data_IF_938762278848
#
_entry.id   IF_938762278848
#
_cell.length_a   1.000
_cell.length_b   1.000
_cell.length_c   1.000
_cell.angle_alpha   90.00
_cell.angle_beta   90.00
_cell.angle_gamma   90.00
#
_symmetry.space_group_name_H-M   'P 1'
#
loop_
_entity.id
_entity.type
_entity.pdbx_description
1 polymer ?
#
# COMPACT_ATOMS: atom_id res chain seq x y z
N UNK A 1 16.07 7.47 -20.64
CA UNK A 1 15.78 7.94 -19.71
C UNK A 1 15.26 9.70 -19.82
N UNK A 2 13.78 10.03 -19.85
CA UNK A 2 13.84 11.54 -20.15
C UNK A 2 13.99 12.01 -18.78
N UNK A 3 15.03 13.49 -19.21
CA UNK A 3 15.10 14.21 -17.71
C UNK A 3 13.94 14.98 -17.97
N UNK A 4 13.58 14.68 -16.32
CA UNK A 4 12.39 15.65 -16.01
C UNK A 4 12.27 17.18 -16.45
N UNK A 5 11.43 17.98 -16.76
CA UNK A 5 11.27 19.30 -16.87
C UNK A 5 11.59 20.09 -15.19
N UNK A 6 11.82 21.32 -15.45
CA UNK A 6 11.83 22.36 -14.36
C UNK A 6 10.24 22.21 -13.78
N UNK A 7 9.38 22.33 -14.61
CA UNK A 7 8.18 22.69 -14.59
C UNK A 7 7.35 20.77 -14.21
N UNK A 8 7.64 20.21 -14.70
CA UNK A 8 7.20 18.15 -13.80
C UNK A 8 7.69 18.58 -12.71
N UNK A 9 8.98 18.91 -12.28
CA UNK A 9 9.55 18.77 -11.10
C UNK A 9 8.76 19.62 -9.83
N UNK A 10 9.02 20.72 -10.52
CA UNK A 10 8.15 21.98 -9.76
C UNK A 10 6.53 21.04 -9.16
N UNK A 11 5.73 20.60 -10.10
CA UNK A 11 4.12 20.21 -9.91
C UNK A 11 4.35 18.68 -9.15
N UNK A 12 5.52 18.22 -9.54
CA UNK A 12 5.83 16.87 -8.48
C UNK A 12 6.13 17.04 -7.58
N UNK A 13 7.02 18.22 -6.73
CA UNK A 13 7.21 18.65 -4.93
C UNK A 13 6.36 19.33 -4.67
N UNK A 14 5.30 20.10 -5.78
CA UNK A 14 4.36 20.63 -4.95
C UNK A 14 2.71 19.17 -4.47
N UNK A 15 2.66 18.62 -5.19
CA UNK A 15 1.88 17.13 -5.05
C UNK A 15 1.80 16.72 -4.19
N UNK A 16 3.54 16.05 -3.78
CA UNK A 16 3.75 15.06 -2.93
C UNK A 16 4.18 15.67 -1.26
N UNK A 17 4.12 17.06 -1.50
CA UNK A 17 4.17 18.15 -0.40
C UNK A 17 2.98 18.18 0.02
N UNK A 18 2.04 18.62 -0.49
CA UNK A 18 0.12 18.43 -0.15
C UNK A 18 -0.06 17.55 0.33
N UNK A 19 0.77 16.08 -0.77
CA UNK A 19 0.37 14.65 -0.11
C UNK A 19 0.82 14.25 1.58
N UNK A 20 1.88 14.79 1.92
CA UNK A 20 3.16 14.69 2.88
C UNK A 20 2.33 15.56 3.85
N UNK A 21 1.99 17.09 3.79
CA UNK A 21 1.15 17.49 5.01
C UNK A 21 -0.12 17.11 5.38
N UNK A 22 -1.54 16.49 4.30
CA UNK A 22 -2.03 15.80 4.78
C UNK A 22 -2.28 14.45 5.89
N UNK A 23 -0.86 14.16 5.37
CA UNK A 23 -0.45 12.47 6.23
C UNK A 23 0.13 13.05 7.55
N UNK A 24 0.38 14.20 7.88
CA UNK A 24 1.41 14.76 9.13
C UNK A 24 0.07 15.14 9.71
N UNK A 25 -0.69 15.99 9.20
CA UNK A 25 -1.73 16.32 10.32
C UNK A 25 -2.86 15.22 10.51
N UNK A 26 -3.30 13.87 9.56
CA UNK A 26 -3.76 13.38 10.46
C UNK A 26 -2.84 12.21 12.03
N UNK A 27 -1.24 12.05 11.42
CA UNK A 27 -0.51 11.81 12.02
C UNK A 27 -0.10 12.47 13.93
N UNK A 28 -0.70 13.83 13.51
CA UNK A 28 -0.78 14.85 14.67
C UNK A 28 -2.22 14.68 15.16
N UNK A 29 -3.11 14.49 14.67
CA UNK A 29 -3.94 13.89 15.27
C UNK A 29 -4.12 12.63 15.92
N UNK A 30 -3.49 11.76 15.61
CA UNK A 30 -3.29 10.51 15.88
C UNK A 30 -2.41 10.50 17.31
N UNK A 31 -1.56 11.58 17.05
CA UNK A 31 -0.12 11.49 17.98
C UNK A 31 -0.87 12.01 19.50
N UNK A 32 -1.70 13.19 19.06
CA UNK A 32 -2.51 13.93 20.42
C UNK A 32 -3.25 13.02 20.87
N UNK A 33 -4.27 13.17 20.32
CA UNK A 33 -5.41 12.00 21.07
C UNK A 33 -4.61 10.70 21.49
N UNK A 34 -3.96 10.05 20.78
CA UNK A 34 -2.88 8.73 22.02
C UNK A 34 -1.98 8.87 22.90
N UNK A 35 -1.35 10.13 22.56
CA UNK A 35 -0.63 10.90 23.91
C UNK A 35 -1.59 11.69 25.05
N UNK A 36 -2.70 12.41 24.82
CA UNK A 36 -4.40 12.35 25.74
C UNK A 36 -4.62 10.82 26.37
N UNK A 37 -4.82 9.57 25.53
CA UNK A 37 -5.42 8.55 26.35
C UNK A 37 -4.58 8.06 27.03
N UNK A 38 -2.97 7.75 26.86
CA UNK A 38 -1.81 7.23 27.28
C UNK A 38 -1.83 7.90 28.57
N UNK A 39 -1.51 9.54 28.91
CA UNK A 39 -1.43 10.22 29.92
C UNK A 39 -2.61 9.93 30.97
N UNK A 40 -3.59 9.80 30.66
CA UNK A 40 -5.41 9.40 31.72
C UNK A 40 -5.17 8.30 32.11
N UNK A 41 -4.87 7.28 31.27
CA UNK A 41 -4.56 5.81 31.44
C UNK A 41 -3.52 5.08 32.37
N UNK A 42 -2.44 6.13 32.03
CA UNK A 42 -1.10 6.06 33.00
C UNK A 42 -0.43 6.89 33.32
N UNK A 43 -0.77 7.48 34.70
CA UNK A 43 -0.24 8.50 35.78
C UNK A 43 1.26 8.51 35.49
N UNK A 44 1.99 7.26 35.42
CA UNK A 44 3.61 7.21 35.63
C UNK A 44 4.04 7.50 34.15
N UNK A 45 3.21 7.91 33.08
CA UNK A 45 4.34 7.84 32.26
C UNK A 45 4.73 9.76 32.21
N UNK A 46 3.58 10.43 32.81
CA UNK A 46 4.14 11.64 33.22
C UNK A 46 5.86 12.21 33.86
N UNK A 47 6.14 10.71 34.58
CA UNK A 47 7.72 10.96 35.03
C UNK A 47 8.73 10.26 34.51
N UNK A 48 8.42 9.36 33.32
CA UNK A 48 9.53 8.82 31.90
C UNK A 48 10.03 10.12 31.35
N UNK A 49 10.98 9.99 30.94
CA UNK A 49 12.36 10.96 30.41
C UNK A 49 12.07 12.04 29.00
N UNK A 50 12.18 12.95 28.89
CA UNK A 50 11.25 13.93 28.38
C UNK A 50 11.68 13.10 26.46
N UNK A 51 12.72 12.86 26.31
CA UNK A 51 13.26 11.64 25.00
C UNK A 51 11.79 11.00 24.58
N UNK A 52 11.49 10.22 25.58
CA UNK A 52 10.75 9.31 25.09
C UNK A 52 9.36 9.63 24.82
N UNK A 53 8.64 10.89 25.57
CA UNK A 53 7.42 11.62 25.03
C UNK A 53 7.61 12.43 23.71
N UNK A 54 8.49 12.94 23.75
CA UNK A 54 8.90 13.48 22.06
C UNK A 54 8.74 12.12 20.87
N UNK A 55 9.58 11.22 20.96
CA UNK A 55 9.74 10.24 20.33
C UNK A 55 8.41 9.43 20.20
N UNK A 56 7.78 9.15 21.00
CA UNK A 56 6.46 8.82 20.73
C UNK A 56 5.50 9.81 20.38
N UNK A 57 5.28 10.90 20.63
CA UNK A 57 4.97 11.94 19.94
C UNK A 57 5.16 12.28 18.05
N UNK A 58 5.98 12.02 18.21
CA UNK A 58 6.89 12.51 16.42
C UNK A 58 6.67 11.15 15.91
N UNK A 59 7.03 10.43 16.01
CA UNK A 59 6.90 8.82 15.25
C UNK A 59 5.76 8.76 14.56
N UNK A 60 4.37 9.03 14.93
CA UNK A 60 3.39 8.83 13.76
C UNK A 60 2.89 10.01 13.03
N UNK A 61 3.40 10.90 13.67
CA UNK A 61 3.28 12.41 12.44
C UNK A 61 4.41 11.88 11.00
N UNK A 62 5.74 11.34 11.47
CA UNK A 62 6.59 11.55 10.23
C UNK A 62 5.94 10.18 9.97
N UNK A 63 5.06 9.07 10.23
CA UNK A 63 5.18 7.62 9.52
C UNK A 63 4.21 8.49 8.91
N UNK A 64 3.00 8.89 9.41
CA UNK A 64 2.17 9.21 8.33
C UNK A 64 2.26 10.12 7.58
N UNK A 65 3.04 10.89 7.74
CA UNK A 65 3.20 11.35 6.87
C UNK A 65 3.79 11.30 5.20
N UNK A 66 5.18 10.59 5.93
CA UNK A 66 5.77 9.77 5.12
C UNK A 66 5.30 8.56 4.16
N UNK A 67 4.48 8.02 4.61
CA UNK A 67 3.66 6.99 3.93
C UNK A 67 2.34 7.67 2.79
N UNK A 68 1.78 8.79 2.93
CA UNK A 68 1.04 10.14 2.38
C UNK A 68 1.69 10.68 1.04
N UNK A 69 2.80 10.63 1.55
CA UNK A 69 4.01 11.43 0.61
C UNK A 69 4.44 10.27 -0.81
N UNK A 70 4.21 9.21 -0.15
CA UNK A 70 5.28 8.07 -0.54
C UNK A 70 3.90 7.90 -1.55
N UNK A 71 2.46 7.82 -1.11
CA UNK A 71 1.39 7.06 -1.99
C UNK A 71 0.91 8.23 -2.97
N UNK A 72 1.25 10.02 -3.03
CA UNK A 72 1.05 10.75 -3.42
C UNK A 72 1.64 10.69 -4.43
N UNK A 73 3.22 10.11 -4.32
CA UNK A 73 4.24 9.81 -5.37
C UNK A 73 3.71 9.32 -6.68
N UNK A 74 3.68 7.59 -5.44
CA UNK A 74 2.80 6.90 -7.02
C UNK A 74 1.78 7.44 -7.35
N UNK A 75 0.65 7.87 -6.96
CA UNK A 75 -0.50 8.35 -7.55
C UNK A 75 0.00 9.53 -9.23
N UNK A 76 0.88 10.44 -8.86
CA UNK A 76 1.39 11.63 -9.50
C UNK A 76 1.72 10.70 -10.71
N UNK A 77 2.80 9.84 -10.49
CA UNK A 77 3.43 8.66 -11.33
C UNK A 77 2.76 7.95 -12.36
N UNK A 78 1.47 7.63 -11.61
CA UNK A 78 0.66 6.62 -12.31
C UNK A 78 -0.23 7.94 -13.34
N UNK A 79 -0.46 8.76 -12.85
CA UNK A 79 -1.30 9.56 -13.73
C UNK A 79 -0.92 10.20 -14.94
N UNK A 80 0.45 10.41 -14.65
CA UNK A 80 1.33 11.23 -15.48
C UNK A 80 2.17 10.05 -16.41
N UNK A 81 2.25 9.16 -16.34
CA UNK A 81 3.20 7.99 -17.09
C UNK A 81 2.14 6.96 -17.25
N UNK A 82 1.04 7.02 -16.83
CA UNK A 82 -0.09 5.61 -17.22
C UNK A 82 0.87 4.21 -16.44
N UNK A 83 1.31 4.47 -15.43
CA UNK A 83 2.24 3.39 -14.85
C UNK A 83 1.38 3.01 -13.58
N UNK A 84 1.40 1.60 -12.62
CA UNK A 84 1.01 1.33 -11.95
C UNK A 84 -0.35 0.79 -12.21
N UNK A 85 -2.03 1.68 -11.29
CA UNK A 85 -2.78 1.30 -11.42
C UNK A 85 -3.47 1.77 -12.44
N UNK A 86 -3.35 2.66 -12.98
CA UNK A 86 -3.53 3.62 -14.55
C UNK A 86 -3.11 2.70 -15.55
N UNK A 87 -2.22 1.32 -15.20
CA UNK A 87 -1.66 0.96 -16.99
C UNK A 87 -2.50 0.25 -17.57
N UNK A 88 -2.96 0.60 -18.94
CA UNK A 88 -3.80 0.22 -19.79
C UNK A 88 -4.21 -1.34 -19.25
N UNK A 89 -3.10 -2.10 -19.42
CA UNK A 89 -3.33 -3.95 -18.80
C UNK A 89 -4.16 -3.47 -17.55
N UNK A 90 -3.88 -2.97 -16.20
CA UNK A 90 -4.38 -2.70 -15.32
C UNK A 90 -5.78 -2.61 -15.14
N UNK A 91 -6.43 -1.40 -16.00
CA UNK A 91 -7.48 -1.00 -16.29
C UNK A 91 -7.87 -1.55 -17.18
N UNK A 92 -7.41 -2.59 -18.16
CA UNK A 92 -8.62 -3.28 -19.04
C UNK A 92 -8.72 -4.62 -18.35
N UNK A 93 -8.18 -5.42 -17.24
CA UNK A 93 -8.44 -6.18 -16.36
C UNK A 93 -9.42 -5.90 -15.32
N UNK A 94 -9.62 -4.70 -14.37
CA UNK A 94 -10.65 -4.02 -14.05
C UNK A 94 -11.91 -4.05 -15.10
N UNK A 95 -12.02 -3.91 -15.84
CA UNK A 95 -13.40 -4.09 -16.45
C UNK A 95 -13.59 -4.94 -16.86
N UNK A 96 -12.20 -6.19 -17.31
CA UNK A 96 -13.66 -7.71 -17.07
C UNK A 96 -13.49 -7.95 -15.43
N UNK A 97 -12.56 -7.62 -14.64
CA UNK A 97 -13.65 -7.95 -12.89
C UNK A 97 -14.57 -7.73 -12.96
N UNK A 98 -14.84 -6.39 -13.20
CA UNK A 98 -16.50 -5.98 -13.19
C UNK A 98 -17.78 -6.64 -13.96
N UNK A 99 -17.74 -7.67 -15.12
CA UNK A 99 -18.13 -8.52 -15.89
C UNK A 99 -18.40 -9.61 -15.33
N UNK A 100 -17.82 -9.60 -14.19
CA UNK A 100 -17.92 -11.12 -13.14
C UNK A 100 -19.24 -10.91 -12.34
N UNK A 101 -19.84 -11.95 -12.13
CA UNK A 101 -20.48 -12.19 -10.82
C UNK A 101 -20.21 -11.46 -9.38
N UNK A 102 -21.08 -11.36 -8.61
CA UNK A 102 -20.53 -9.95 -7.49
C UNK A 102 -20.20 -11.38 -6.64
N UNK A 103 -20.24 -12.40 -6.35
CA UNK A 103 -19.37 -13.34 -5.59
C UNK A 103 -18.32 -13.56 -6.31
N UNK A 104 -18.17 -13.69 -6.93
CA UNK A 104 -16.92 -14.01 -7.86
C UNK A 104 -15.83 -12.65 -7.97
N UNK A 105 -16.58 -11.33 -7.72
CA UNK A 105 -15.77 -10.21 -7.77
C UNK A 105 -15.21 -10.23 -6.12
N UNK A 106 -15.95 -10.69 -5.26
CA UNK A 106 -15.70 -10.15 -3.64
C UNK A 106 -14.64 -11.62 -3.64
N UNK A 107 -14.82 -12.62 -4.25
CA UNK A 107 -13.88 -13.75 -3.80
C UNK A 107 -12.42 -13.26 -4.66
N UNK A 108 -12.63 -12.62 -5.83
CA UNK A 108 -11.01 -12.38 -6.12
C UNK A 108 -10.57 -10.95 -5.78
N UNK A 109 -11.57 -10.22 -5.25
CA UNK A 109 -10.98 -9.07 -4.33
C UNK A 109 -10.44 -9.72 -3.08
N UNK A 110 -11.11 -10.24 -2.91
CA UNK A 110 -10.24 -11.30 -1.61
C UNK A 110 -8.88 -11.73 -1.25
N UNK A 111 -8.52 -12.58 -2.84
CA UNK A 111 -7.69 -13.16 -3.25
C UNK A 111 -6.53 -12.19 -3.55
N UNK A 112 -6.61 -11.05 -3.96
CA UNK A 112 -5.60 -10.00 -3.87
C UNK A 112 -5.32 -9.22 -3.09
N UNK A 113 -6.38 -9.08 -2.63
CA UNK A 113 -6.14 -8.56 -0.88
C UNK A 113 -5.66 -9.12 0.38
N UNK A 114 -4.87 -10.31 0.11
CA UNK A 114 -5.41 -11.42 0.99
C UNK A 114 -3.89 -11.06 2.18
N UNK A 115 -2.93 -10.06 2.00
CA UNK A 115 -2.22 -9.43 2.96
C UNK A 115 -3.02 -8.35 3.70
N UNK A 116 -3.36 -7.55 3.21
CA UNK A 116 -4.50 -6.53 3.76
C UNK A 116 -5.10 -7.75 4.70
N UNK A 117 -5.91 -8.41 3.97
CA UNK A 117 -7.39 -9.04 5.18
C UNK A 117 -6.62 -10.10 6.28
N UNK A 118 -5.55 -10.75 5.84
CA UNK A 118 -4.25 -11.90 7.11
C UNK A 118 -3.90 -10.30 7.90
N UNK A 119 -3.93 -9.32 7.77
CA UNK A 119 -3.61 -7.99 8.51
C UNK A 119 -4.37 -7.50 9.10
N UNK A 120 -5.48 -7.00 9.03
CA UNK A 120 -6.95 -6.76 9.13
C UNK A 120 -7.43 -7.96 10.32
N UNK A 121 -7.43 -8.87 10.00
CA UNK A 121 -8.43 -9.98 10.68
C UNK A 121 -7.10 -10.48 12.06
N UNK A 122 -5.88 -10.12 12.04
CA UNK A 122 -5.07 -10.30 12.81
C UNK A 122 -4.92 -8.93 13.93
N UNK A 123 -5.30 -7.66 13.40
CA UNK A 123 -5.51 -6.61 14.28
C UNK A 123 -6.97 -6.75 15.22
N UNK A 124 -8.22 -7.18 14.38
CA UNK A 124 -9.27 -7.82 14.85
C UNK A 124 -9.00 -8.45 15.92
N UNK A 125 -8.22 -9.67 16.06
CA UNK A 125 -8.06 -10.70 16.89
C UNK A 125 -7.86 -10.08 17.93
N UNK A 126 -6.32 -9.45 17.94
CA UNK A 126 -5.97 -8.71 19.17
C UNK A 126 -6.96 -7.67 19.37
N UNK A 127 -7.45 -6.76 18.94
CA UNK A 127 -7.92 -5.99 19.34
C UNK A 127 -9.46 -6.34 20.68
N UNK A 128 -9.75 -7.19 19.76
CA UNK A 128 -10.96 -8.07 20.66
C UNK A 128 -10.38 -8.82 21.81
N UNK A 129 -9.64 -9.34 21.66
CA UNK A 129 -8.91 -10.28 22.54
C UNK A 129 -8.41 -9.09 23.52
N UNK A 130 -7.89 -7.88 23.29
CA UNK A 130 -7.44 -7.14 24.79
C UNK A 130 -8.84 -6.62 25.08
N UNK A 131 -9.83 -5.91 23.95
CA UNK A 131 -10.84 -5.91 24.77
C UNK A 131 -12.03 -6.84 25.82
N UNK A 132 -11.65 -7.65 25.17
CA UNK A 132 -12.43 -9.17 26.30
C UNK A 132 -11.80 -9.24 27.34
N UNK A 133 -10.44 -9.04 27.68
CA UNK A 133 -9.35 -9.07 28.43
C UNK A 133 -9.17 -7.96 29.75
N UNK A 134 -9.74 -6.86 28.93
CA UNK A 134 -10.12 -5.29 29.79
C UNK A 134 -11.39 -5.35 30.24
N UNK A 135 -12.55 -6.19 29.56
CA UNK A 135 -13.63 -6.41 30.37
C UNK A 135 -14.01 -7.10 31.68
N UNK A 136 -13.22 -8.17 31.95
CA UNK A 136 -12.96 -8.15 33.14
C UNK A 136 -12.25 -7.69 34.60
N UNK A 137 -12.54 -7.17 35.41
CA UNK A 137 -12.39 -6.25 36.75
C UNK A 137 -11.81 -7.35 37.52
N UNK A 138 -12.17 -8.74 37.62
CA UNK A 138 -12.13 -9.24 38.55
C UNK A 138 -10.16 -10.01 38.49
N UNK A 139 -9.33 -9.84 37.67
CA UNK A 139 -8.27 -10.85 37.19
C UNK A 139 -7.12 -10.01 37.52
N UNK A 140 -6.35 -10.11 38.56
CA UNK A 140 -5.21 -9.94 38.42
C UNK A 140 -4.18 -9.25 37.21
N UNK A 141 -3.51 -8.58 37.47
CA UNK A 141 -2.50 -7.59 36.09
C UNK A 141 -1.71 -8.96 35.56
N UNK A 142 -1.03 -10.14 36.73
CA UNK A 142 -0.30 -10.98 36.08
C UNK A 142 -1.05 -11.99 35.67
N UNK A 143 -2.28 -12.36 35.39
CA UNK A 143 -3.16 -12.98 35.18
C UNK A 143 -3.60 -12.58 33.78
N UNK A 144 -3.90 -11.35 33.35
CA UNK A 144 -4.39 -11.12 32.35
C UNK A 144 -2.61 -11.49 31.17
N UNK A 145 -1.65 -11.14 31.74
CA UNK A 145 -0.31 -11.40 30.65
C UNK A 145 -0.17 -12.54 30.50
N UNK A 146 -0.28 -13.65 31.30
CA UNK A 146 -0.15 -14.88 31.05
C UNK A 146 -1.33 -15.30 30.10
N UNK A 147 -2.73 -15.04 30.44
CA UNK A 147 -3.59 -15.37 29.33
C UNK A 147 -3.35 -14.68 27.83
N UNK A 148 -3.01 -12.97 27.93
CA UNK A 148 -2.67 -12.79 26.86
C UNK A 148 -1.65 -13.12 25.46
N UNK A 149 -0.59 -14.07 26.56
CA UNK A 149 0.30 -14.76 25.48
C UNK A 149 0.05 -16.06 25.32
N UNK A 150 -1.26 -16.97 26.07
CA UNK A 150 -2.15 -17.84 25.58
C UNK A 150 -2.77 -17.62 24.32
N UNK A 151 -3.79 -16.57 24.81
CA UNK A 151 -4.17 -15.88 22.88
C UNK A 151 -3.30 -15.25 22.19
N UNK A 152 -2.00 -15.10 22.29
CA UNK A 152 -1.46 -14.41 20.81
C UNK A 152 -0.73 -15.72 20.17
N UNK A 153 -0.34 -16.87 20.82
CA UNK A 153 -0.08 -18.31 20.39
C UNK A 153 -1.29 -19.21 19.66
N UNK A 154 -2.58 -18.93 20.33
CA UNK A 154 -3.25 -19.86 19.51
C UNK A 154 -3.83 -18.59 18.29
N UNK A 155 -4.30 -17.62 18.13
CA UNK A 155 -4.04 -15.93 16.63
C UNK A 155 -3.21 -16.61 16.18
N UNK A 156 -1.96 -16.99 16.24
CA UNK A 156 -0.64 -16.92 15.82
C UNK A 156 -0.98 -17.99 14.45
N UNK A 157 -1.24 -19.55 14.96
CA UNK A 157 -1.64 -20.69 14.36
C UNK A 157 -2.92 -20.39 13.79
N UNK A 158 -3.99 -19.83 14.19
CA UNK A 158 -4.77 -20.21 13.28
C UNK A 158 -4.87 -19.31 12.06
N UNK A 159 -3.91 -17.78 12.32
CA UNK A 159 -3.55 -16.96 11.49
C UNK A 159 -2.64 -17.65 10.33
N UNK A 160 -1.60 -18.67 10.68
CA UNK A 160 -1.09 -19.65 10.00
C UNK A 160 -1.51 -20.03 8.94
N UNK A 161 -2.06 -20.87 9.60
CA UNK A 161 -3.56 -21.89 9.24
C UNK A 161 -4.38 -21.19 8.05
N UNK A 162 -5.03 -20.38 8.58
CA UNK A 162 -5.64 -19.52 7.28
C UNK A 162 -4.94 -19.25 6.12
N UNK A 163 -3.78 -18.51 6.19
CA UNK A 163 -3.08 -17.70 5.25
C UNK A 163 -2.41 -18.96 4.49
N UNK A 164 -2.26 -20.23 4.50
CA UNK A 164 -1.89 -21.54 4.12
C UNK A 164 -3.07 -22.32 3.36
N UNK A 165 -4.16 -22.25 4.08
CA UNK A 165 -5.37 -22.56 3.62
C UNK A 165 -5.52 -21.82 2.12
N UNK A 166 -5.77 -19.98 2.03
CA UNK A 166 -5.91 -19.33 1.20
C UNK A 166 -4.77 -19.26 0.40
N UNK A 167 -3.29 -19.75 1.06
CA UNK A 167 -2.06 -19.84 0.11
C UNK A 167 -2.21 -21.19 -0.88
N UNK A 168 -2.81 -22.23 -0.60
CA UNK A 168 -3.57 -23.87 -1.18
C UNK A 168 -4.37 -23.71 -1.83
N UNK A 169 -5.62 -22.83 -1.55
CA UNK A 169 -6.83 -22.93 -2.10
C UNK A 169 -6.64 -22.28 -3.28
N UNK A 170 -6.02 -20.85 -3.72
CA UNK A 170 -5.43 -19.56 -4.62
C UNK A 170 -4.34 -19.49 -5.25
N UNK A 171 -3.40 -20.19 -4.60
CA UNK A 171 -2.19 -19.81 -4.77
C UNK A 171 -2.13 -21.49 -6.49
N UNK A 172 -3.23 -21.74 -6.84
CA UNK A 172 -3.07 -22.66 -7.75
C UNK A 172 -3.60 -21.74 -9.11
N UNK A 173 -3.44 -20.64 -9.50
CA UNK A 173 -3.45 -20.23 -10.58
C UNK A 173 -1.54 -19.71 -10.71
N UNK A 174 -1.04 -20.75 -11.73
CA UNK A 174 -0.08 -21.00 -12.18
C UNK A 174 0.42 -19.35 -13.09
N UNK A 175 -1.05 -19.35 -13.77
CA UNK A 175 -0.65 -17.84 -14.50
C UNK A 175 -0.20 -16.41 -14.24
N UNK A 176 -0.48 -16.86 -12.86
CA UNK A 176 -0.24 -15.37 -11.84
C UNK A 176 1.06 -15.06 -11.48
N UNK A 177 1.92 -15.85 -11.68
CA UNK A 177 3.32 -16.31 -10.69
C UNK A 177 4.44 -15.87 -12.17
N UNK A 178 4.21 -16.53 -13.00
CA UNK A 178 4.70 -17.32 -14.71
C UNK A 178 4.76 -15.69 -15.66
N UNK A 179 3.19 -14.92 -15.64
CA UNK A 179 2.90 -13.83 -16.06
C UNK A 179 3.96 -12.18 -15.82
N UNK A 180 3.79 -12.58 -14.41
CA UNK A 180 4.03 -10.87 -14.13
C UNK A 180 5.49 -9.90 -14.14
N UNK A 181 6.45 -11.19 -13.87
CA UNK A 181 8.15 -10.92 -14.24
C UNK A 181 8.59 -11.38 -15.11
N UNK A 182 8.66 -12.48 -16.28
CA UNK A 182 9.18 -13.07 -16.90
C UNK A 182 8.78 -12.35 -18.06
N UNK A 183 7.78 -11.99 -18.55
CA UNK A 183 7.16 -11.49 -19.65
C UNK A 183 7.00 -9.98 -19.22
N UNK A 184 7.01 -9.00 -18.52
CA UNK A 184 7.20 -7.50 -18.42
C UNK A 184 7.80 -6.64 -19.01
N UNK A 185 8.86 -7.36 -19.22
CA UNK A 185 10.59 -6.77 -19.71
C UNK A 185 10.22 -6.97 -20.95
N UNK A 186 9.57 -8.22 -21.65
CA UNK A 186 9.89 -8.41 -23.40
C UNK A 186 8.76 -7.95 -24.09
N UNK A 187 7.58 -7.52 -23.12
CA UNK A 187 6.49 -6.26 -23.79
C UNK A 187 7.16 -4.88 -23.55
N UNK A 188 7.92 -4.26 -22.72
CA UNK A 188 8.76 -2.82 -22.73
C UNK A 188 9.68 -3.12 -23.91
N UNK A 189 10.26 -4.01 -24.22
CA UNK A 189 11.41 -4.14 -24.96
C UNK A 189 10.51 -4.02 -26.68
N UNK A 190 9.75 -4.83 -26.54
CA UNK A 190 8.59 -5.14 -27.90
C UNK A 190 8.30 -3.46 -27.94
N UNK A 191 7.33 -3.27 -26.92
CA UNK A 191 6.54 -1.91 -27.68
C UNK A 191 7.81 -0.59 -27.63
N UNK A 192 9.13 -0.34 -27.30
CA UNK A 192 10.34 0.08 -27.50
C UNK A 192 10.43 -0.07 -28.63
N UNK A 193 10.47 -1.19 -29.50
CA UNK A 193 11.14 -1.48 -30.58
C UNK A 193 9.78 -0.74 -31.79
N UNK A 194 8.59 -0.99 -31.19
CA UNK A 194 7.67 -0.56 -32.23
C UNK A 194 7.58 1.18 -32.36
N UNK A 195 7.87 1.51 -31.29
CA UNK A 195 8.09 3.07 -30.78
C UNK A 195 9.13 3.72 -32.29
N UNK A 196 10.16 3.01 -32.35
CA UNK A 196 11.65 3.35 -32.62
C UNK A 196 11.19 2.95 -34.57
N UNK A 197 10.51 2.10 -34.67
CA UNK A 197 9.98 1.66 -36.21
C UNK A 197 9.06 2.40 -36.43
N UNK A 198 8.20 2.95 -35.72
CA UNK A 198 7.36 4.93 -36.22
C UNK A 198 7.81 5.68 -36.25
N UNK A 199 8.69 5.85 -35.22
CA UNK A 199 9.98 6.98 -35.62
C UNK A 199 10.85 7.41 -36.89
N UNK A 200 11.18 6.02 -37.14
CA UNK A 200 11.97 5.27 -38.30
C UNK A 200 11.18 5.64 -39.88
N UNK A 201 9.56 5.24 -39.23
CA UNK A 201 8.87 5.54 -40.96
C UNK A 201 8.86 6.93 -40.65
N UNK A 202 8.36 7.49 -39.73
CA UNK A 202 8.03 9.08 -39.78
C UNK A 202 9.47 9.94 -39.85
N UNK A 203 10.09 9.52 -40.27
CA UNK A 203 11.68 10.07 -40.75
C UNK A 203 11.93 10.02 -42.17
N UNK A 204 11.68 8.43 -42.57
CA UNK A 204 11.52 8.50 -44.11
C UNK A 204 10.29 8.89 -44.35
N UNK A 205 9.38 9.41 -44.49
CA UNK A 205 8.31 9.98 -44.74
C UNK A 205 8.75 11.54 -45.18
N UNK A 206 9.15 12.13 -44.09
CA UNK A 206 9.41 13.10 -43.68
C UNK A 206 10.63 13.46 -45.01
N UNK A 207 11.47 12.92 -45.14
CA UNK A 207 12.92 12.47 -46.27
C UNK A 207 12.91 12.69 -47.61
N UNK A 208 11.22 11.83 -47.53
CA UNK A 208 10.79 11.74 -48.96
C UNK A 208 9.93 12.73 -49.44
N UNK A 209 9.19 13.39 -49.11
CA UNK A 209 8.67 14.92 -48.52
C UNK A 209 9.78 16.31 -48.87
N UNK A 210 10.78 16.00 -48.27
CA UNK A 210 12.22 16.91 -48.44
C UNK A 210 12.73 16.97 -50.02
N UNK A 211 12.89 15.69 -50.26
CA UNK A 211 13.23 15.15 -51.45
C UNK A 211 12.19 15.38 -52.58
N UNK A 212 10.73 15.60 -52.45
CA UNK A 212 10.11 15.52 -53.78
C UNK A 212 10.08 17.58 -53.77
N UNK A 213 10.18 18.11 -52.86
CA UNK A 213 10.06 19.63 -52.98
C UNK A 213 11.39 20.18 -53.35
N UNK A 214 12.29 19.80 -53.49
CA UNK A 214 13.50 20.13 -54.15
C UNK A 214 13.79 19.75 -55.72
#
# INVERSE_FOLDING_TARGET
>A
MKIPTKEELNEYVHYIGVGGLKGAAVGLFVSSAGSYFALRRYPGLRQRGTFFKTFSFMAPVLACGITNMEWSSRRFEAEHYGIGEMAPDVVARQKRLEKLPLFDRAMQWGAENKYKIIMGTWAATLGGTFWLINRDRLMTKSQKIVQARMYAQGVTVVLLLASMALTMSYGKDPAHVEETEDQSWKRIVAEEEERLKHEDQIKKQQQKQHAASA
#
